data_IF_969747895379
#
_entry.id   IF_969747895379
#
_cell.length_a   1.000
_cell.length_b   1.000
_cell.length_c   1.000
_cell.angle_alpha   90.00
_cell.angle_beta   90.00
_cell.angle_gamma   90.00
#
_symmetry.space_group_name_H-M   'P 1'
#
loop_
_entity.id
_entity.type
_entity.pdbx_description
1 polymer ?
#
# COMPACT_ATOMS: atom_id res chain seq x y z
N UNK A 1 8.53 -13.65 -4.17
CA UNK A 1 8.25 -12.77 -2.73
C UNK A 1 7.67 -13.19 -1.87
N UNK A 2 8.38 -12.52 -0.56
CA UNK A 2 8.25 -13.55 0.49
C UNK A 2 6.89 -12.41 1.30
N UNK A 3 5.73 -13.40 2.05
CA UNK A 3 4.49 -12.54 1.88
C UNK A 3 4.54 -12.87 3.51
N UNK A 4 4.42 -12.09 5.02
CA UNK A 4 4.47 -12.17 6.09
C UNK A 4 3.05 -12.92 6.10
N UNK A 5 2.81 -13.64 7.24
CA UNK A 5 1.72 -14.79 7.29
C UNK A 5 0.71 -15.29 6.54
N UNK A 6 -0.41 -15.49 6.25
CA UNK A 6 -1.09 -15.96 4.84
C UNK A 6 -1.55 -15.27 3.72
N UNK A 7 -1.32 -13.65 3.80
CA UNK A 7 -0.81 -12.75 2.74
C UNK A 7 -2.57 -12.67 2.59
N UNK A 8 -3.71 -12.96 3.12
CA UNK A 8 -4.84 -12.18 2.89
C UNK A 8 -5.05 -11.05 3.75
N UNK A 9 -4.45 -10.42 4.46
CA UNK A 9 -4.59 -9.07 5.58
C UNK A 9 -4.58 -8.07 4.53
N UNK A 10 -5.84 -7.34 4.89
CA UNK A 10 -6.35 -6.23 4.07
C UNK A 10 -4.97 -5.46 4.27
N UNK A 11 -4.96 -3.99 3.50
CA UNK A 11 -4.51 -3.14 3.54
C UNK A 11 -4.61 -2.18 2.46
N UNK A 12 -4.45 -0.73 3.19
CA UNK A 12 -4.34 0.80 1.96
C UNK A 12 -3.19 0.91 1.26
N UNK A 13 -3.09 0.88 0.18
CA UNK A 13 -2.26 1.62 -0.85
C UNK A 13 -2.28 2.29 -1.33
N UNK A 14 -1.68 3.65 -1.98
CA UNK A 14 -1.56 5.20 -2.73
C UNK A 14 -0.27 5.00 -3.00
N UNK A 15 0.13 5.24 -4.70
CA UNK A 15 0.91 6.07 -4.97
C UNK A 15 1.72 6.98 -4.70
N UNK A 16 2.61 7.22 -4.57
CA UNK A 16 3.55 8.62 -3.80
C UNK A 16 3.34 9.85 -5.24
N UNK A 17 2.80 9.79 -6.22
CA UNK A 17 2.44 10.43 -7.53
C UNK A 17 1.29 10.97 -7.08
N UNK A 18 0.47 10.12 -6.21
CA UNK A 18 -1.15 10.74 -6.35
C UNK A 18 -0.93 11.04 -4.68
N UNK A 19 -0.74 10.44 -3.63
CA UNK A 19 -0.50 11.73 -2.49
C UNK A 19 -0.29 12.79 -3.03
N UNK A 20 1.27 13.56 -3.60
CA UNK A 20 1.51 14.62 -3.69
C UNK A 20 0.50 15.39 -4.72
N UNK A 21 -0.12 14.70 -5.43
CA UNK A 21 -1.61 15.25 -6.36
C UNK A 21 -2.75 15.73 -4.85
N UNK A 22 -2.62 15.16 -3.96
CA UNK A 22 -3.62 14.89 -2.86
C UNK A 22 -3.35 16.27 -2.04
N UNK A 23 -1.94 16.28 -1.84
CA UNK A 23 -1.41 17.12 -0.86
C UNK A 23 -1.44 18.61 -1.78
N UNK A 24 -1.05 18.74 -2.83
CA UNK A 24 -1.52 20.23 -3.41
C UNK A 24 -3.29 20.36 -3.53
N UNK A 25 -3.88 19.30 -3.83
CA UNK A 25 -5.79 19.74 -3.83
C UNK A 25 -5.84 20.18 -2.34
N UNK A 26 -5.60 19.74 -1.65
CA UNK A 26 -5.55 20.26 0.06
C UNK A 26 -5.27 21.91 0.73
N UNK A 27 -4.37 21.69 -0.56
CA UNK A 27 -3.49 23.18 -0.62
C UNK A 27 -4.01 24.12 -0.85
N UNK A 28 -5.04 23.83 -2.01
CA UNK A 28 -6.39 24.69 -2.49
C UNK A 28 -7.31 24.76 -2.00
N UNK A 29 -7.65 23.86 -1.43
CA UNK A 29 -8.72 23.45 -0.57
C UNK A 29 -9.51 24.39 0.21
N UNK A 30 -10.53 25.04 0.13
CA UNK A 30 -11.28 26.28 0.58
C UNK A 30 -11.67 25.63 2.15
N UNK A 31 -12.41 24.26 1.97
CA UNK A 31 -12.43 23.55 2.95
C UNK A 31 -11.90 23.70 4.12
N UNK A 32 -11.82 23.37 5.74
CA UNK A 32 -11.18 23.22 6.57
C UNK A 32 -10.20 22.00 6.97
N UNK A 33 -9.38 21.50 6.64
CA UNK A 33 -9.35 19.63 6.88
C UNK A 33 -8.91 19.89 8.22
N UNK A 34 -9.34 18.08 8.30
CA UNK A 34 -9.42 17.63 9.94
C UNK A 34 -7.85 17.44 10.48
N UNK A 35 -7.35 17.00 11.73
CA UNK A 35 -6.45 16.99 12.48
C UNK A 35 -5.54 15.70 11.47
N UNK A 36 -6.59 14.58 10.72
CA UNK A 36 -6.10 13.39 10.24
C UNK A 36 -7.47 13.43 9.10
N UNK A 37 -6.44 13.71 7.32
CA UNK A 37 -7.68 13.14 6.64
C UNK A 37 -6.97 12.19 5.94
N UNK A 38 -7.93 11.43 5.34
CA UNK A 38 -7.50 9.42 4.92
C UNK A 38 -7.83 9.98 3.58
N UNK A 39 -6.21 9.12 2.72
CA UNK A 39 -6.35 9.13 1.47
C UNK A 39 -5.63 7.63 1.39
N UNK A 40 -6.78 7.09 0.06
CA UNK A 40 -6.43 5.72 -0.18
C UNK A 40 -7.14 5.48 -1.33
N UNK A 41 -6.35 5.04 -2.11
CA UNK A 41 -5.94 4.71 -4.20
C UNK A 41 -6.71 3.39 -3.89
N UNK A 42 -6.39 2.26 -3.26
CA UNK A 42 -6.93 0.92 -3.39
C UNK A 42 -6.58 0.26 -1.40
N UNK A 43 -7.62 -0.46 -1.50
CA UNK A 43 -7.54 -2.04 -0.95
C UNK A 43 -7.26 -2.98 -1.12
N UNK A 44 -6.72 -3.79 -1.07
CA UNK A 44 -5.92 -5.09 -1.82
C UNK A 44 -5.29 -6.01 -0.15
N UNK A 45 -4.99 -6.94 -0.59
CA UNK A 45 -3.62 -8.20 0.07
C UNK A 45 -2.93 -8.62 -0.87
N UNK A 46 -1.88 -9.06 -0.37
CA UNK A 46 -0.45 -9.11 -0.64
C UNK A 46 -0.67 -10.89 -1.75
N UNK A 47 -1.64 -11.46 -1.48
CA UNK A 47 -2.12 -12.27 -2.80
C UNK A 47 -2.42 -11.92 -3.71
N UNK A 48 -3.47 -10.62 -3.55
CA UNK A 48 -3.96 -9.95 -4.75
C UNK A 48 -2.60 -9.02 -5.26
N UNK A 49 -2.06 -8.81 -4.94
CA UNK A 49 -0.66 -7.42 -5.44
C UNK A 49 -0.03 -8.34 -6.29
N UNK A 50 0.40 -9.92 -5.67
CA UNK A 50 1.20 -10.50 -6.20
C UNK A 50 0.71 -11.16 -7.42
N UNK A 51 -0.72 -11.44 -7.42
CA UNK A 51 -1.69 -11.78 -8.91
C UNK A 51 -1.44 -10.89 -9.82
N UNK A 52 -1.62 -9.42 -9.22
CA UNK A 52 -1.40 -8.34 -10.43
C UNK A 52 0.06 -8.20 -11.23
N UNK A 53 1.07 -8.37 -10.30
CA UNK A 53 2.21 -8.51 -10.56
C UNK A 53 2.70 -9.55 -11.52
N UNK A 54 2.07 -10.83 -11.76
CA UNK A 54 2.24 -12.30 -12.27
C UNK A 54 1.33 -12.00 -13.40
N UNK A 55 0.50 -11.71 -13.64
CA UNK A 55 -0.93 -11.67 -14.43
C UNK A 55 -0.31 -10.26 -15.35
N UNK A 56 -0.69 -8.88 -14.62
CA UNK A 56 -0.54 -8.01 -15.92
C UNK A 56 0.98 -7.43 -15.62
N UNK A 57 1.84 -7.51 -14.60
CA UNK A 57 3.28 -7.06 -14.43
C UNK A 57 3.92 -7.70 -15.16
N UNK A 58 3.49 -9.13 -15.79
CA UNK A 58 3.72 -9.53 -17.02
C UNK A 58 5.50 -11.06 -15.79
N UNK A 59 5.46 -10.87 -14.84
CA UNK A 59 6.48 -11.88 -14.17
C UNK A 59 5.58 -13.11 -13.53
N UNK A 60 5.38 -13.90 -15.12
CA UNK A 60 4.48 -15.22 -15.01
C UNK A 60 5.26 -16.73 -14.17
N UNK A 61 6.51 -16.22 -14.20
CA UNK A 61 7.16 -17.18 -13.01
C UNK A 61 7.42 -16.63 -11.60
N UNK A 62 6.46 -15.66 -10.91
CA UNK A 62 6.84 -15.14 -9.78
C UNK A 62 6.47 -16.28 -8.42
N UNK A 63 7.51 -16.79 -7.63
CA UNK A 63 7.51 -17.46 -6.70
C UNK A 63 7.07 -16.88 -5.62
N UNK A 64 5.84 -16.99 -4.98
CA UNK A 64 5.21 -16.97 -3.72
C UNK A 64 5.52 -17.40 -2.71
N UNK A 65 6.55 -16.94 -1.45
CA UNK A 65 6.57 -17.87 -0.33
C UNK A 65 5.83 -17.16 1.13
N UNK A 66 5.72 -18.22 1.80
CA UNK A 66 5.25 -17.14 2.95
C UNK A 66 5.95 -17.32 4.35
N UNK A 67 5.99 -16.05 5.31
CA UNK A 67 6.69 -16.11 6.52
C UNK A 67 5.82 -16.09 7.53
N UNK A 68 6.01 -17.45 8.58
CA UNK A 68 4.71 -17.57 9.83
C UNK A 68 5.31 -16.36 10.43
N UNK A 69 4.08 -15.45 11.43
CA UNK A 69 4.26 -14.32 11.84
C UNK A 69 4.82 -14.35 13.26
N UNK A 70 4.73 -15.61 13.67
CA UNK A 70 5.62 -15.77 15.04
C UNK A 70 7.23 -15.76 14.94
N UNK A 71 7.65 -15.76 13.01
CA UNK A 71 9.04 -16.13 13.28
C UNK A 71 9.25 -14.80 13.04
N UNK A 72 8.75 -13.97 13.05
CA UNK A 72 9.07 -12.27 12.23
C UNK A 72 8.87 -11.86 13.53
N UNK A 73 7.88 -12.07 14.75
CA UNK A 73 7.98 -11.73 16.05
C UNK A 73 9.36 -11.87 16.72
N UNK A 74 9.50 -12.92 16.66
CA UNK A 74 10.73 -13.39 17.29
C UNK A 74 11.84 -12.68 16.85
N UNK A 75 12.02 -12.75 15.45
CA UNK A 75 13.58 -11.39 15.05
C UNK A 75 13.21 -10.12 15.86
N UNK A 76 11.48 -9.41 15.62
CA UNK A 76 11.71 -8.70 16.30
C UNK A 76 11.83 -8.54 17.41
N UNK A 77 12.48 -9.52 18.68
CA UNK A 77 12.11 -9.69 19.93
C UNK A 77 13.75 -9.82 20.27
N UNK A 78 14.44 -10.43 19.10
CA UNK A 78 15.99 -10.92 18.81
C UNK A 78 16.69 -9.42 18.95
N UNK A 79 15.72 -8.48 17.76
CA UNK A 79 16.65 -7.37 17.18
C UNK A 79 17.89 -7.90 17.10
N UNK A 80 18.73 -8.87 16.38
CA UNK A 80 19.60 -9.11 16.06
C UNK A 80 20.66 -8.23 15.19
N UNK A 81 19.90 -7.25 14.66
CA UNK A 81 20.37 -5.98 14.08
C UNK A 81 19.70 -4.72 13.94
N UNK A 82 19.82 -3.92 13.93
CA UNK A 82 19.03 -2.73 13.83
C UNK A 82 18.00 -2.93 11.91
N UNK A 83 18.58 -3.58 11.13
CA UNK A 83 18.30 -3.48 9.67
C UNK A 83 17.51 -4.76 10.20
N UNK A 84 17.75 -6.22 10.79
CA UNK A 84 16.82 -7.39 11.00
C UNK A 84 15.46 -6.55 11.67
N UNK A 85 15.84 -5.69 12.94
CA UNK A 85 14.66 -5.00 13.61
C UNK A 85 13.76 -4.49 12.82
N UNK A 86 14.04 -3.27 11.96
CA UNK A 86 13.30 -2.73 10.82
C UNK A 86 12.60 -3.47 9.58
N UNK A 87 13.24 -4.42 9.21
CA UNK A 87 12.57 -5.79 8.27
C UNK A 87 11.59 -6.16 8.95
N UNK A 88 11.79 -6.70 9.99
CA UNK A 88 10.52 -7.35 10.99
C UNK A 88 9.86 -6.16 11.25
N UNK A 89 9.83 -5.23 11.63
CA UNK A 89 8.76 -4.31 11.96
C UNK A 89 7.76 -3.61 10.58
N UNK A 90 8.63 -4.38 8.99
CA UNK A 90 7.97 -3.79 7.96
C UNK A 90 7.20 -4.71 8.16
N UNK A 91 7.67 -6.02 7.84
CA UNK A 91 6.72 -7.24 7.51
C UNK A 91 5.88 -7.61 8.83
N UNK A 92 5.24 -6.87 9.79
CA UNK A 92 4.58 -6.60 10.67
C UNK A 92 3.78 -5.63 10.48
N UNK A 93 3.70 -4.41 9.56
CA UNK A 93 2.39 -3.97 9.32
C UNK A 93 1.47 -3.90 9.02
N UNK A 94 1.30 -4.79 7.79
CA UNK A 94 0.12 -5.33 7.41
C UNK A 94 -0.66 -6.70 8.20
N UNK A 95 -0.04 -7.28 8.99
CA UNK A 95 -0.29 -8.30 9.77
C UNK A 95 -0.83 -8.06 10.85
N UNK A 96 -0.76 -6.52 11.57
CA UNK A 96 -1.06 -6.08 12.90
C UNK A 96 -2.32 -4.68 12.62
N UNK A 97 -2.85 -5.09 11.46
CA UNK A 97 -3.29 -4.59 10.72
C UNK A 97 -3.53 -2.58 10.63
N UNK A 98 -2.12 -2.15 11.07
CA UNK A 98 -1.52 -1.07 10.95
C UNK A 98 -1.97 -0.01 9.78
N UNK A 99 -2.04 -0.94 8.75
CA UNK A 99 -2.60 0.19 7.45
C UNK A 99 -3.71 -0.46 6.58
N UNK A 100 -4.95 -0.95 7.60
CA UNK A 100 -5.79 -0.53 7.36
C UNK A 100 -6.79 0.82 7.98
N UNK A 101 -7.91 1.13 7.04
CA UNK A 101 -8.14 2.61 7.16
C UNK A 101 -10.06 2.40 7.61
N UNK A 102 -10.64 3.11 8.81
CA UNK A 102 -12.01 3.12 8.44
C UNK A 102 -12.30 3.94 6.97
N UNK A 103 -13.29 3.32 6.48
CA UNK A 103 -13.73 3.03 5.28
C UNK A 103 -14.66 4.10 4.94
N UNK A 104 -15.38 4.59 6.17
CA UNK A 104 -16.36 5.44 5.96
C UNK A 104 -15.53 6.93 5.86
N UNK A 105 -14.52 6.82 7.13
CA UNK A 105 -13.60 7.79 7.06
C UNK A 105 -12.96 8.30 5.54
N UNK A 106 -12.95 7.25 4.69
CA UNK A 106 -11.77 7.69 3.71
C UNK A 106 -13.17 7.82 2.50
N UNK A 107 -13.72 7.12 2.91
CA UNK A 107 -15.23 7.74 1.90
C UNK A 107 -15.61 9.23 1.60
N UNK A 108 -15.60 9.62 2.81
CA UNK A 108 -16.01 11.23 3.65
C UNK A 108 -14.98 12.71 3.24
N UNK A 109 -13.96 11.95 3.33
CA UNK A 109 -12.95 12.46 2.79
C UNK A 109 -12.41 12.70 1.21
N UNK A 110 -12.54 11.66 1.16
CA UNK A 110 -12.49 11.23 -0.51
C UNK A 110 -13.15 11.94 -1.33
N UNK A 111 -14.43 12.59 -0.95
CA UNK A 111 -16.07 13.28 -1.64
C UNK A 111 -15.33 14.69 -1.06
N UNK A 112 -15.41 15.52 0.28
CA UNK A 112 -14.37 16.64 0.84
C UNK A 112 -13.61 17.04 0.01
N UNK A 113 -12.87 16.38 -0.02
CA UNK A 113 -11.27 16.68 -0.50
C UNK A 113 -11.01 16.49 -1.67
N UNK A 114 -11.04 15.48 -2.29
CA UNK A 114 -10.67 14.83 -3.08
C UNK A 114 -11.41 14.73 -4.50
N UNK A 115 -12.34 14.77 -4.85
CA UNK A 115 -13.53 14.61 -6.10
C UNK A 115 -12.51 14.57 -7.34
N UNK A 116 -12.04 15.15 -7.43
CA UNK A 116 -11.46 15.23 -8.89
C UNK A 116 -9.86 14.69 -8.95
N UNK A 117 -9.32 14.20 -7.83
CA UNK A 117 -8.60 13.40 -7.73
C UNK A 117 -8.44 11.97 -8.42
N UNK A 118 -7.59 11.49 -9.58
CA UNK A 118 -7.87 9.94 -10.03
C UNK A 118 -6.68 9.52 -8.80
N UNK A 119 -6.75 8.63 -7.81
CA UNK A 119 -5.89 7.85 -7.48
C UNK A 119 -5.92 6.97 -7.96
N UNK A 120 -5.05 6.17 -8.26
CA UNK A 120 -4.69 5.06 -9.10
C UNK A 120 -4.45 3.72 -8.11
N UNK A 121 -4.89 2.49 -8.70
CA UNK A 121 -4.67 1.18 -8.28
C UNK A 121 -3.46 0.66 -8.80
N UNK A 122 -2.92 -0.10 -8.38
CA UNK A 122 -1.75 -1.01 -8.42
C UNK A 122 -1.52 -1.30 -9.74
N UNK A 123 -2.98 -2.05 -10.37
CA UNK A 123 -3.27 -2.54 -11.72
C UNK A 123 -3.16 -1.30 -12.83
N UNK A 124 -3.49 0.12 -12.69
CA UNK A 124 -2.95 0.79 -13.42
C UNK A 124 -2.07 1.40 -13.49
N UNK A 125 -1.02 1.55 -12.73
CA UNK A 125 0.13 1.58 -12.28
C UNK A 125 1.30 0.40 -12.74
N UNK A 126 0.94 -0.67 -13.04
CA UNK A 126 1.51 -1.53 -13.71
C UNK A 126 1.27 -1.60 -15.42
N UNK A 127 0.21 -1.43 -15.50
CA UNK A 127 -0.15 -1.02 -17.05
C UNK A 127 0.49 0.22 -17.65
N UNK A 128 0.57 1.05 -17.27
CA UNK A 128 1.26 2.22 -17.17
C UNK A 128 2.63 2.31 -17.53
N UNK A 129 3.51 1.06 -16.40
CA UNK A 129 4.61 0.86 -16.93
C UNK A 129 5.01 -0.18 -17.98
N UNK A 130 3.94 -0.70 -18.38
CA UNK A 130 4.30 -1.92 -19.47
C UNK A 130 4.16 -1.30 -20.78
N UNK A 131 3.46 -0.05 -20.72
CA UNK A 131 3.59 0.60 -21.76
C UNK A 131 4.66 1.92 -22.20
N UNK A 132 5.41 2.34 -20.90
CA UNK A 132 6.43 3.09 -20.60
C UNK A 132 7.17 2.71 -19.53
N UNK A 133 8.06 1.70 -19.30
CA UNK A 133 9.09 1.86 -17.93
C UNK A 133 9.78 2.60 -17.37
N UNK A 134 9.70 3.84 -18.28
CA UNK A 134 10.06 5.17 -17.47
C UNK A 134 9.03 5.72 -16.05
N UNK A 135 8.08 5.62 -16.46
CA UNK A 135 6.80 6.28 -15.74
C UNK A 135 7.01 6.35 -14.14
N UNK A 136 7.98 5.19 -14.18
CA UNK A 136 8.52 5.31 -12.24
C UNK A 136 9.50 5.73 -12.42
N UNK A 137 10.20 6.44 -11.78
CA UNK A 137 11.13 7.37 -11.64
C UNK A 137 12.04 6.63 -9.92
#
# INVERSE_FOLDING_TARGET
MTIPGTGNDVFSTTSARDVAKVIAELLKSTNKWRPYTYVQGMQTTWLQLAELVKTVGGVSDLKVSFEPIDEIKAALEKKESPQAALLAEFKMLVPSGRCTFDQEKVKRDRVEHFPNVHLRTAQELLEEVKQDPTVII
#
